data_IF_476261444002
#
_entry.id   IF_476261444002
#
_cell.length_a   1.000
_cell.length_b   1.000
_cell.length_c   1.000
_cell.angle_alpha   90.00
_cell.angle_beta   90.00
_cell.angle_gamma   90.00
#
_symmetry.space_group_name_H-M   'P 1'
#
loop_
_entity.id
_entity.type
_entity.pdbx_description
1 polymer ?
#
# COMPACT_ATOMS: atom_id res chain seq x y z
N UNK A 1 21.50 11.76 40.65
CA UNK A 1 21.01 11.04 39.60
C UNK A 1 20.27 11.87 38.35
N UNK A 2 20.60 12.32 37.29
CA UNK A 2 19.52 12.81 36.11
C UNK A 2 19.31 11.76 35.21
N UNK A 3 18.23 11.51 35.67
CA UNK A 3 17.38 11.01 34.37
C UNK A 3 17.81 11.28 33.00
N UNK A 4 18.56 10.47 32.43
CA UNK A 4 18.67 10.99 30.90
C UNK A 4 17.68 10.55 30.11
N UNK A 5 16.69 11.70 29.54
CA UNK A 5 15.66 11.71 28.52
C UNK A 5 16.79 11.54 27.20
N UNK A 6 16.07 10.61 26.82
CA UNK A 6 16.48 9.82 25.27
C UNK A 6 15.80 10.70 24.54
N UNK A 7 16.74 11.51 24.34
CA UNK A 7 16.21 12.40 23.16
C UNK A 7 15.52 11.95 21.93
N UNK A 8 14.29 12.13 21.44
CA UNK A 8 13.76 11.41 20.22
C UNK A 8 14.23 12.30 19.05
N UNK A 9 14.40 11.41 18.01
CA UNK A 9 14.71 12.43 17.25
C UNK A 9 13.47 13.28 16.37
N UNK A 10 13.57 14.42 16.06
CA UNK A 10 12.42 15.00 16.25
C UNK A 10 11.30 15.46 14.47
N UNK A 11 11.76 13.94 14.09
CA UNK A 11 10.95 13.95 12.69
C UNK A 11 10.41 12.52 12.90
N UNK A 12 9.64 11.72 13.80
CA UNK A 12 8.75 10.74 13.25
C UNK A 12 7.61 11.10 12.70
N UNK A 13 7.04 11.72 11.54
CA UNK A 13 6.31 11.39 10.43
C UNK A 13 5.12 9.76 10.73
N UNK A 14 4.33 9.57 11.14
CA UNK A 14 4.35 8.24 11.56
C UNK A 14 3.23 7.87 10.11
N UNK A 15 2.86 8.69 9.37
CA UNK A 15 2.37 8.05 7.68
C UNK A 15 3.17 7.67 6.79
N UNK A 16 4.64 8.54 7.40
CA UNK A 16 5.63 7.48 5.96
C UNK A 16 6.60 6.59 6.11
N UNK A 17 6.21 5.43 7.41
CA UNK A 17 6.79 4.49 8.04
C UNK A 17 7.27 3.58 6.74
N UNK A 18 6.24 3.26 5.92
CA UNK A 18 6.36 2.41 4.99
C UNK A 18 6.90 2.90 3.48
N UNK A 19 7.48 3.88 3.39
CA UNK A 19 8.53 4.14 2.55
C UNK A 19 9.30 3.87 2.25
N UNK A 20 10.12 3.89 3.59
CA UNK A 20 11.38 2.74 3.95
C UNK A 20 11.68 1.43 2.94
N UNK A 21 11.61 1.57 2.20
CA UNK A 21 11.43 -0.03 1.03
C UNK A 21 12.98 -1.02 1.39
N UNK A 22 13.79 -0.22 1.89
CA UNK A 22 15.05 -1.51 2.25
C UNK A 22 14.47 -1.60 3.81
N UNK A 23 13.76 -1.27 4.68
CA UNK A 23 13.24 -2.02 5.79
C UNK A 23 12.27 -3.38 5.56
N UNK A 24 11.40 -2.49 4.94
CA UNK A 24 9.69 -3.60 5.24
C UNK A 24 10.01 -4.60 3.59
N UNK A 25 10.75 -4.31 2.67
CA UNK A 25 11.07 -4.98 1.94
C UNK A 25 9.38 -5.56 0.78
N UNK A 26 8.65 -4.70 0.45
CA UNK A 26 7.24 -4.60 -0.30
C UNK A 26 7.33 -4.64 -1.83
N UNK A 27 6.97 -5.39 -2.90
CA UNK A 27 7.08 -5.43 -3.90
C UNK A 27 6.94 -4.08 -4.56
N UNK A 28 5.52 -3.77 -4.30
CA UNK A 28 5.23 -2.31 -4.93
C UNK A 28 3.68 -1.58 -4.35
N UNK A 29 3.45 -0.94 -4.58
CA UNK A 29 2.37 0.25 -3.96
C UNK A 29 1.53 0.57 -4.80
N UNK A 30 0.60 0.30 -4.09
CA UNK A 30 -0.99 0.88 -5.29
C UNK A 30 -1.48 2.52 -4.35
N UNK A 31 -2.16 3.12 -4.80
CA UNK A 31 -2.90 4.58 -4.18
C UNK A 31 -3.97 3.75 -3.80
N UNK A 32 -4.24 4.30 -2.58
CA UNK A 32 -5.30 3.69 -1.86
C UNK A 32 -6.89 4.69 -1.60
N UNK A 33 -6.73 5.84 -2.14
CA UNK A 33 -8.13 6.45 -2.33
C UNK A 33 -7.25 7.96 -2.91
N UNK A 34 -8.47 8.37 -3.22
CA UNK A 34 -8.63 9.93 -4.83
C UNK A 34 -9.24 9.40 -5.92
N UNK A 35 -9.02 10.52 -6.84
CA UNK A 35 -8.73 10.14 -8.29
C UNK A 35 -7.54 10.05 -8.70
N UNK A 36 -6.97 9.00 -9.13
CA UNK A 36 -5.57 8.81 -9.34
C UNK A 36 -5.16 7.46 -10.22
N UNK A 37 -4.91 7.38 -10.90
CA UNK A 37 -4.62 6.26 -11.93
C UNK A 37 -4.46 5.10 -10.44
N UNK A 38 -5.01 3.79 -10.90
CA UNK A 38 -5.25 2.56 -9.95
C UNK A 38 -4.61 1.49 -10.49
N UNK A 39 -4.22 1.58 -11.82
CA UNK A 39 -3.42 0.37 -12.57
C UNK A 39 -1.48 0.47 -12.15
N UNK A 40 -1.21 1.78 -11.96
CA UNK A 40 0.24 2.24 -11.53
C UNK A 40 0.71 1.39 -10.26
N UNK A 41 1.15 0.29 -10.43
CA UNK A 41 2.02 -0.55 -9.20
C UNK A 41 3.48 0.02 -9.45
N UNK A 42 3.48 1.28 -8.41
CA UNK A 42 5.05 1.63 -8.12
C UNK A 42 5.88 1.04 -7.11
N UNK A 43 7.20 0.37 -7.81
CA UNK A 43 7.76 -0.63 -7.42
C UNK A 43 9.25 0.44 -6.61
N UNK A 44 10.11 1.48 -7.72
CA UNK A 44 10.73 2.66 -6.68
C UNK A 44 10.04 3.66 -5.83
N UNK A 45 10.95 3.46 -4.72
CA UNK A 45 10.18 4.28 -3.64
C UNK A 45 9.96 5.99 -3.69
N UNK A 46 10.90 6.46 -4.69
CA UNK A 46 11.39 7.56 -5.08
C UNK A 46 10.48 8.48 -6.07
N UNK A 47 9.01 7.83 -6.42
CA UNK A 47 7.85 7.68 -7.04
C UNK A 47 6.76 7.81 -6.33
N UNK A 48 7.22 7.69 -4.79
CA UNK A 48 6.03 7.49 -3.81
C UNK A 48 6.03 9.48 -3.61
N UNK A 49 4.42 9.80 -3.38
CA UNK A 49 4.03 10.85 -3.58
C UNK A 49 3.53 11.12 -1.94
N UNK A 50 4.63 12.22 -1.08
CA UNK A 50 4.34 11.88 0.41
C UNK A 50 2.64 12.38 0.70
N UNK A 51 1.92 13.14 -0.28
CA UNK A 51 0.50 13.22 0.56
C UNK A 51 -0.36 12.71 -0.18
N UNK A 52 0.12 11.20 -0.14
CA UNK A 52 -0.77 10.57 -0.82
C UNK A 52 -0.96 9.17 -0.25
N UNK A 53 -2.29 8.10 0.02
CA UNK A 53 -2.01 7.00 0.93
C UNK A 53 -2.10 6.15 -0.08
N UNK A 54 -1.09 5.04 0.54
CA UNK A 54 -0.44 3.78 -0.57
C UNK A 54 -0.76 2.09 0.26
N UNK A 55 -1.28 1.31 -0.21
CA UNK A 55 -1.21 0.18 0.36
C UNK A 55 -0.02 -0.34 -0.21
N UNK A 56 0.86 -0.89 0.54
CA UNK A 56 2.38 -1.08 0.02
C UNK A 56 2.19 -2.78 0.45
N UNK A 57 2.36 -3.67 -0.74
CA UNK A 57 2.35 -5.06 -0.90
C UNK A 57 3.85 -5.58 -0.93
N UNK A 58 3.34 -6.94 -0.15
CA UNK A 58 4.36 -8.25 -0.35
C UNK A 58 4.06 -9.55 -0.73
N UNK A 59 5.01 -9.77 -1.64
CA UNK A 59 4.20 -11.03 -2.30
C UNK A 59 5.15 -12.27 -1.19
N UNK A 60 4.63 -13.03 -0.96
CA UNK A 60 5.32 -14.07 0.13
C UNK A 60 5.31 -15.20 -0.43
N UNK A 61 4.84 -15.66 -1.32
CA UNK A 61 4.73 -17.14 -2.40
C UNK A 61 4.52 -16.58 -3.83
N UNK A 62 4.96 -17.27 -4.29
CA UNK A 62 5.07 -16.93 -6.24
C UNK A 62 3.38 -17.33 -6.91
N UNK A 63 2.77 -17.72 -6.25
CA UNK A 63 1.14 -17.98 -6.35
C UNK A 63 0.82 -16.03 -5.85
N UNK A 64 0.86 -15.89 -4.87
CA UNK A 64 0.20 -14.70 -4.14
C UNK A 64 0.80 -14.02 -5.59
N UNK A 65 1.86 -13.67 -5.95
CA UNK A 65 2.10 -13.08 -7.09
C UNK A 65 1.27 -12.94 -8.59
N UNK A 66 0.96 -14.10 -8.69
CA UNK A 66 0.18 -14.13 -9.70
C UNK A 66 -1.27 -13.61 -9.51
N UNK A 67 -1.81 -14.36 -8.50
CA UNK A 67 -2.69 -13.92 -8.04
C UNK A 67 -2.90 -12.27 -7.76
N UNK A 68 -2.06 -11.78 -7.13
CA UNK A 68 -2.42 -9.98 -7.65
C UNK A 68 -2.21 -9.34 -8.46
N UNK A 69 -1.33 -9.44 -9.55
CA UNK A 69 -1.02 -9.86 -10.99
C UNK A 69 -2.33 -9.30 -11.84
N UNK A 70 -3.46 -10.88 -11.17
CA UNK A 70 -4.82 -10.47 -11.88
C UNK A 70 -5.62 -9.41 -11.25
N UNK A 71 -5.57 -9.07 -10.11
CA UNK A 71 -6.29 -7.64 -9.51
C UNK A 71 -6.21 -6.57 -10.44
N UNK A 72 -7.78 -6.29 -10.59
CA UNK A 72 -7.89 -4.66 -11.35
C UNK A 72 -8.16 -3.69 -10.63
N UNK A 73 -7.03 -3.30 -10.31
CA UNK A 73 -7.22 -2.07 -8.53
C UNK A 73 -8.21 -1.17 -9.18
N UNK A 74 -8.57 -0.75 -10.56
CA UNK A 74 -9.75 0.49 -11.50
C UNK A 74 -10.60 0.14 -10.62
N UNK A 75 -10.92 -1.28 -11.44
CA UNK A 75 -12.18 -1.86 -10.57
C UNK A 75 -12.54 -1.90 -9.17
N UNK A 76 -11.44 -2.33 -8.65
CA UNK A 76 -11.96 -2.01 -7.33
C UNK A 76 -12.00 -0.94 -6.53
N UNK A 77 -11.40 0.05 -7.19
CA UNK A 77 -11.24 1.58 -6.72
C UNK A 77 -12.91 2.17 -6.57
N UNK A 78 -13.65 1.90 -7.76
CA UNK A 78 -15.35 1.94 -8.31
C UNK A 78 -16.10 1.62 -7.05
N UNK A 79 -15.75 0.44 -6.32
CA UNK A 79 -17.00 0.35 -5.40
C UNK A 79 -17.72 1.24 -4.52
N UNK A 80 -16.62 2.60 -4.25
CA UNK A 80 -17.59 3.34 -3.30
C UNK A 80 -17.64 4.35 -5.10
N UNK A 81 -19.04 4.78 -4.49
CA UNK A 81 -19.80 6.01 -5.33
C UNK A 81 -19.24 7.21 -5.17
N UNK A 82 -19.01 7.71 -4.22
CA UNK A 82 -18.79 9.43 -3.61
C UNK A 82 -16.77 9.56 -3.70
N UNK A 83 -16.20 8.81 -3.12
CA UNK A 83 -14.40 8.99 -4.02
C UNK A 83 -14.09 7.62 -3.96
N UNK A 84 -13.28 7.19 -4.84
CA UNK A 84 -12.55 6.26 -5.67
C UNK A 84 -11.70 6.03 -4.64
N UNK A 85 -11.72 4.83 -4.08
CA UNK A 85 -10.65 3.90 -3.37
C UNK A 85 -10.96 2.35 -2.87
N UNK A 86 -10.55 2.07 -2.46
CA UNK A 86 -11.09 0.64 -1.67
C UNK A 86 -9.80 0.45 -0.14
N UNK A 87 -10.68 -0.26 1.00
CA UNK A 87 -10.41 -0.79 1.97
C UNK A 87 -9.18 -2.01 1.72
N UNK A 88 -8.42 -2.25 2.79
CA UNK A 88 -7.80 -3.47 3.17
C UNK A 88 -8.90 -5.10 2.91
N UNK A 89 -10.04 -4.65 3.31
CA UNK A 89 -10.98 -5.94 3.22
C UNK A 89 -11.30 -6.05 1.83
N UNK A 90 -11.91 -4.93 1.20
CA UNK A 90 -12.02 -5.32 -0.48
C UNK A 90 -10.66 -5.51 -0.73
N UNK A 91 -9.45 -5.44 -0.70
CA UNK A 91 -8.50 -6.34 -1.45
C UNK A 91 -8.34 -7.59 -1.19
N UNK A 92 -8.26 -7.60 -0.14
CA UNK A 92 -8.47 -9.22 0.61
C UNK A 92 -9.80 -10.19 0.31
N UNK A 93 -10.89 -9.26 -0.33
CA UNK A 93 -11.93 -10.13 -0.73
C UNK A 93 -11.93 -10.50 -2.09
N UNK A 94 -11.26 -9.21 -2.99
CA UNK A 94 -10.63 -9.59 -4.53
C UNK A 94 -9.79 -10.53 -4.33
N UNK A 95 -8.85 -10.57 -3.61
CA UNK A 95 -7.80 -11.64 -3.66
C UNK A 95 -8.34 -12.93 -3.45
N UNK A 96 -9.08 -13.39 -2.25
CA UNK A 96 -9.90 -14.72 -1.82
C UNK A 96 -10.48 -14.78 -2.84
N UNK A 97 -11.45 -14.22 -3.91
CA UNK A 97 -12.03 -14.84 -5.22
C UNK A 97 -11.54 -15.11 -6.42
N UNK A 98 -10.92 -14.52 -6.22
CA UNK A 98 -9.51 -14.94 -7.64
C UNK A 98 -7.97 -15.99 -7.08
N UNK A 99 -8.42 -15.84 -6.03
CA UNK A 99 -7.42 -17.63 -5.54
C UNK A 99 -8.47 -18.87 -5.78
N UNK A 100 -9.75 -18.59 -5.36
CA UNK A 100 -10.68 -19.71 -5.42
C UNK A 100 -11.51 -20.07 -7.13
N UNK A 101 -10.95 -19.63 -7.83
CA UNK A 101 -10.86 -19.65 -9.16
C UNK A 101 -9.97 -20.29 -9.66
#
# INVERSE_FOLDING_TARGET
>A
MAKNAKKWPLTWKPGKKYFDKDKYQWDFAVVRQGYYNYDEKISNPELLISNRQYIFIKYIENCSKEILNKINFTKLSNTNTTIKGFSNTDLVAEYIRLKSL
#
